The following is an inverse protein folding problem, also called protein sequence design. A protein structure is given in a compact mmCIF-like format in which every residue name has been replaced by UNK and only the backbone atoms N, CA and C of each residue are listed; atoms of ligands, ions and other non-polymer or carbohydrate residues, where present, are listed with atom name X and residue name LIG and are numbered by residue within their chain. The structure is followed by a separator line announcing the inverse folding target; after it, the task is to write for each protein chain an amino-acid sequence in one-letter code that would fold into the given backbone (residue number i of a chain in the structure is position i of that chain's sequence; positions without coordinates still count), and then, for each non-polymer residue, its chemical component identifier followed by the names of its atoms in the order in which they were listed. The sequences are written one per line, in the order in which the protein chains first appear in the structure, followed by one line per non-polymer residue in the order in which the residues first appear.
data_IF_575639718708
#
_entry.id   IF_575639718708
#
_cell.length_a   1.000
_cell.length_b   1.000
_cell.length_c   1.000
_cell.angle_alpha   90.00
_cell.angle_beta   90.00
_cell.angle_gamma   90.00
#
_symmetry.space_group_name_H-M   'P 1'
#
loop_
_entity.id
_entity.type
_entity.pdbx_description
1 polymer ?
#
# COMPACT_ATOMS: atom_id res chain seq x y z
N UNK A 1 -0.77 22.91 41.23
CA UNK A 1 -1.84 22.54 40.82
C UNK A 1 -2.18 23.16 39.63
N UNK A 2 -2.12 22.71 38.71
CA UNK A 2 -2.75 23.03 37.11
C UNK A 2 -4.45 22.78 37.03
N UNK A 3 -4.64 24.31 36.92
CA UNK A 3 -5.96 24.83 36.56
C UNK A 3 -6.92 23.56 35.50
N UNK A 4 -7.77 23.04 35.64
CA UNK A 4 -8.42 22.65 34.60
C UNK A 4 -8.72 23.11 33.67
N UNK A 5 -7.94 22.78 32.20
CA UNK A 5 -8.76 23.48 31.12
C UNK A 5 -10.09 23.26 31.00
N UNK A 6 -10.47 24.16 30.83
CA UNK A 6 -11.97 24.27 30.66
C UNK A 6 -12.80 24.00 29.23
N UNK A 7 -13.06 23.27 29.41
CA UNK A 7 -13.83 22.59 28.00
C UNK A 7 -14.94 23.18 27.59
N UNK A 8 -15.06 24.40 25.97
CA UNK A 8 -16.52 24.97 25.99
C UNK A 8 -17.40 24.38 25.66
N UNK A 9 -17.25 23.14 24.89
CA UNK A 9 -18.77 22.01 24.92
C UNK A 9 -18.27 20.43 24.98
N UNK A 10 -18.36 20.48 26.53
CA UNK A 10 -18.02 19.07 26.80
C UNK A 10 -18.82 17.73 26.32
N UNK A 11 -20.46 17.89 25.97
CA UNK A 11 -20.70 17.14 25.17
C UNK A 11 -20.37 16.76 24.04
N UNK A 12 -20.12 17.79 22.92
CA UNK A 12 -18.89 17.53 21.45
C UNK A 12 -17.85 16.85 22.02
N UNK A 13 -17.49 17.18 22.84
CA UNK A 13 -15.91 16.87 23.06
C UNK A 13 -15.78 15.21 23.34
N UNK A 14 -16.78 15.12 24.36
CA UNK A 14 -17.10 13.38 24.27
C UNK A 14 -17.84 12.82 23.41
N UNK A 15 -18.52 13.74 22.37
CA UNK A 15 -19.41 12.75 21.25
C UNK A 15 -18.10 12.36 20.15
N UNK A 16 -16.98 13.38 20.44
CA UNK A 16 -16.30 13.05 19.09
C UNK A 16 -14.74 12.35 19.74
N UNK A 17 -14.94 11.65 20.42
CA UNK A 17 -14.15 10.75 21.63
C UNK A 17 -14.46 9.40 20.83
N UNK A 18 -16.31 8.92 21.16
CA UNK A 18 -17.09 8.26 21.18
C UNK A 18 -16.82 7.99 19.73
N UNK A 19 -16.98 8.81 18.81
CA UNK A 19 -16.74 8.64 17.20
C UNK A 19 -15.59 7.79 16.76
N UNK A 20 -14.04 8.54 17.55
CA UNK A 20 -13.13 7.94 17.23
C UNK A 20 -13.17 6.32 17.92
N UNK A 21 -13.37 6.21 18.77
CA UNK A 21 -13.81 4.53 19.71
C UNK A 21 -14.30 3.67 18.77
N UNK A 22 -15.45 4.12 18.15
CA UNK A 22 -16.43 3.52 17.51
C UNK A 22 -16.12 3.60 15.56
N UNK A 23 -14.92 4.34 15.13
CA UNK A 23 -14.71 4.01 14.10
C UNK A 23 -14.83 3.15 13.50
N UNK A 24 -14.24 2.33 13.79
CA UNK A 24 -13.69 0.90 13.18
C UNK A 24 -15.01 -0.37 12.59
N UNK A 25 -16.25 0.46 13.50
CA UNK A 25 -17.59 0.03 12.77
C UNK A 25 -17.88 0.00 10.93
N UNK A 26 -17.98 1.52 11.44
CA UNK A 26 -17.73 1.48 9.64
C UNK A 26 -16.79 1.24 8.91
N UNK A 27 -15.58 0.56 9.08
CA UNK A 27 -14.65 0.15 7.95
C UNK A 27 -15.25 -1.71 8.22
N UNK A 28 -15.75 -1.99 9.69
CA UNK A 28 -16.01 -3.59 9.39
C UNK A 28 -17.48 -3.50 8.42
N UNK A 29 -18.07 -2.79 8.27
CA UNK A 29 -19.70 -2.50 7.76
C UNK A 29 -18.53 -2.82 6.18
N UNK A 30 -18.21 -1.91 5.63
CA UNK A 30 -17.45 -1.98 4.41
C UNK A 30 -16.91 -3.23 3.92
N UNK A 31 -16.14 -3.97 4.90
CA UNK A 31 -14.80 -4.91 5.13
C UNK A 31 -15.72 -6.10 4.36
N UNK A 32 -17.10 -5.97 5.74
CA UNK A 32 -18.27 -7.26 5.15
C UNK A 32 -19.36 -7.39 3.42
N UNK A 33 -19.63 -6.03 3.41
CA UNK A 33 -19.79 -5.79 1.94
C UNK A 33 -19.01 -6.15 0.93
N UNK A 34 -17.69 -6.38 1.13
CA UNK A 34 -16.61 -6.69 -0.06
C UNK A 34 -16.61 -8.25 0.31
N UNK A 35 -16.23 -8.37 1.43
CA UNK A 35 -16.14 -9.69 1.40
C UNK A 35 -17.40 -10.81 1.22
N UNK A 36 -18.66 -10.18 1.20
CA UNK A 36 -19.94 -10.90 1.03
C UNK A 36 -19.99 -10.82 -0.97
N UNK A 37 -19.39 -10.25 -1.51
CA UNK A 37 -19.35 -9.82 -2.40
C UNK A 37 -20.77 -9.18 -2.96
N UNK A 38 -21.31 -8.17 -2.24
CA UNK A 38 -23.00 -7.71 -2.03
C UNK A 38 -22.45 -6.16 -3.71
N UNK A 39 -21.15 -5.71 -3.57
CA UNK A 39 -20.98 -5.05 -4.58
C UNK A 39 -20.74 -5.39 -6.11
N UNK A 40 -20.33 -6.58 -6.55
CA UNK A 40 -20.83 -7.31 -7.44
C UNK A 40 -22.31 -8.06 -7.48
N UNK A 41 -23.03 -8.45 -7.07
CA UNK A 41 -24.23 -8.67 -6.49
C UNK A 41 -25.13 -7.50 -7.29
N UNK A 42 -24.66 -6.55 -6.68
CA UNK A 42 -25.50 -4.92 -6.92
C UNK A 42 -25.04 -4.21 -8.48
N UNK A 43 -24.05 -4.57 -8.77
CA UNK A 43 -23.24 -4.00 -10.37
C UNK A 43 -24.21 -4.64 -11.35
N UNK A 44 -24.85 -6.56 -11.29
CA UNK A 44 -25.63 -7.12 -12.21
C UNK A 44 -27.48 -6.40 -12.58
N UNK A 45 -27.46 -5.96 -11.30
CA UNK A 45 -29.02 -5.26 -11.54
C UNK A 45 -29.37 -4.50 -9.99
N UNK A 46 -30.39 -3.67 -9.96
CA UNK A 46 -30.76 -3.07 -8.31
C UNK A 46 -31.32 -4.55 -7.72
N UNK A 47 -31.37 -4.46 -6.94
CA UNK A 47 -32.56 -5.59 -5.55
C UNK A 47 -32.81 -5.43 -4.92
N UNK A 48 -33.83 -5.95 -4.13
CA UNK A 48 -34.08 -6.03 -3.17
C UNK A 48 -33.84 -6.52 -1.71
N UNK A 49 -33.76 -6.04 -0.72
CA UNK A 49 -33.41 -6.56 0.38
C UNK A 49 -33.42 -8.12 0.83
N UNK A 50 -34.80 -8.30 0.58
CA UNK A 50 -34.68 -9.92 0.51
C UNK A 50 -33.80 -10.81 -0.78
N UNK A 51 -34.28 -10.35 -1.62
CA UNK A 51 -33.06 -10.53 -3.14
C UNK A 51 -31.58 -10.83 -2.61
N UNK A 52 -31.06 -9.64 -1.86
CA UNK A 52 -29.62 -9.42 -1.14
C UNK A 52 -30.03 -10.60 -0.42
N UNK A 53 -29.99 -10.66 0.97
CA UNK A 53 -30.59 -11.83 2.09
C UNK A 53 -30.15 -13.52 1.16
N UNK A 54 -31.40 -13.29 0.55
CA UNK A 54 -30.97 -14.79 -0.09
C UNK A 54 -29.62 -15.34 -1.06
N UNK A 55 -29.62 -14.42 -1.75
CA UNK A 55 -28.13 -14.61 -2.79
C UNK A 55 -27.04 -14.51 -2.06
N UNK A 56 -27.02 -13.81 -0.54
CA UNK A 56 -25.54 -13.77 -0.25
C UNK A 56 -25.31 -14.58 0.91
N UNK A 57 -27.06 -15.10 1.77
CA UNK A 57 -26.28 -16.19 3.37
C UNK A 57 -26.51 -15.15 4.05
N UNK A 58 -27.55 -13.72 3.82
CA UNK A 58 -27.76 -12.97 4.93
C UNK A 58 -28.57 -13.37 5.88
N UNK A 59 -28.81 -13.02 7.01
CA UNK A 59 -29.87 -13.41 7.87
C UNK A 59 -30.78 -11.90 7.74
N UNK A 60 -32.35 -11.81 7.84
CA UNK A 60 -32.56 -10.74 7.50
C UNK A 60 -32.44 -10.06 8.24
N UNK A 61 -32.91 -10.03 9.63
CA UNK A 61 -33.07 -8.88 10.73
C UNK A 61 -31.52 -7.99 10.50
N UNK A 62 -30.11 -8.80 10.76
CA UNK A 62 -29.01 -8.07 10.77
C UNK A 62 -29.05 -7.41 9.60
N UNK A 63 -29.31 -8.05 8.36
CA UNK A 63 -29.26 -7.85 7.10
C UNK A 63 -30.02 -6.28 6.83
N UNK A 64 -31.12 -6.04 6.97
CA UNK A 64 -31.75 -4.48 7.18
C UNK A 64 -31.04 -3.72 7.94
N UNK A 65 -30.22 -3.87 8.84
CA UNK A 65 -29.67 -2.28 9.22
C UNK A 65 -28.17 -2.46 8.62
N UNK A 66 -27.59 -3.43 7.99
CA UNK A 66 -26.14 -3.96 7.39
C UNK A 66 -26.30 -2.80 6.09
N UNK A 67 -27.66 -3.07 5.26
CA UNK A 67 -27.93 -2.18 4.13
C UNK A 67 -27.82 -0.65 4.20
N UNK A 68 -29.19 -1.19 5.21
CA UNK A 68 -29.32 0.51 5.00
C UNK A 68 -27.83 1.58 6.33
N UNK A 69 -27.22 0.56 6.62
CA UNK A 69 -25.80 1.33 7.31
C UNK A 69 -24.83 1.81 5.89
N UNK A 70 -25.06 0.93 4.98
CA UNK A 70 -24.32 1.35 3.72
C UNK A 70 -24.84 2.59 2.62
N UNK A 71 -25.98 2.57 3.11
CA UNK A 71 -27.04 3.63 2.30
C UNK A 71 -26.64 4.95 3.16
N UNK A 72 -26.78 4.71 4.85
CA UNK A 72 -25.75 5.98 5.21
C UNK A 72 -24.22 6.65 5.00
N UNK A 73 -23.53 5.58 4.72
CA UNK A 73 -22.65 5.50 4.40
C UNK A 73 -21.79 6.20 2.84
N UNK A 74 -23.34 6.18 2.43
CA UNK A 74 -23.03 6.73 1.17
C UNK A 74 -22.16 5.81 0.08
N UNK A 75 -21.88 5.09 0.02
CA UNK A 75 -22.02 3.20 -0.59
C UNK A 75 -22.78 2.77 -1.26
N UNK A 76 -24.02 2.89 -0.85
CA UNK A 76 -25.22 2.32 -1.70
C UNK A 76 -26.15 3.55 -1.64
N UNK A 77 -27.54 3.60 -2.89
CA UNK A 77 -29.01 4.43 -2.48
C UNK A 77 -29.52 3.20 -2.18
N UNK A 78 -31.21 3.85 -1.93
CA UNK A 78 -32.33 2.55 -1.74
C UNK A 78 -33.34 3.56 -2.30
N UNK A 79 -33.64 2.97 -4.03
CA UNK A 79 -34.77 3.32 -4.36
C UNK A 79 -36.08 2.39 -4.75
N UNK A 80 -37.26 2.80 -4.43
CA UNK A 80 -38.59 2.41 -4.79
C UNK A 80 -38.27 0.87 -3.99
N UNK A 81 -37.65 0.88 -2.82
CA UNK A 81 -37.23 -0.48 -2.24
C UNK A 81 -36.16 -1.02 -2.63
N UNK A 82 -35.78 -1.11 -3.78
CA UNK A 82 -34.02 -1.67 -4.31
C UNK A 82 -33.39 -1.29 -3.58
N UNK A 83 -32.21 -1.57 -3.55
CA UNK A 83 -30.79 -0.79 -3.56
C UNK A 83 -29.93 -1.34 -4.61
N UNK A 84 -28.91 0.01 -4.71
CA UNK A 84 -27.91 -0.20 -5.90
C UNK A 84 -26.72 0.76 -5.24
N UNK A 85 -25.39 0.23 -6.42
CA UNK A 85 -24.23 0.33 -5.99
C UNK A 85 -24.14 2.69 -6.19
N UNK A 86 -23.57 3.11 -5.46
CA UNK A 86 -23.35 4.18 -6.29
C UNK A 86 -22.15 4.49 -6.61
N UNK A 87 -21.95 5.82 -7.78
CA UNK A 87 -21.19 5.59 -8.50
C UNK A 87 -19.91 5.51 -8.04
N UNK A 88 -19.60 5.53 -6.62
CA UNK A 88 -17.82 5.38 -6.64
C UNK A 88 -17.56 3.81 -5.84
N UNK A 89 -19.04 3.50 -5.25
CA UNK A 89 -18.60 1.88 -5.10
C UNK A 89 -18.48 0.88 -6.65
N UNK A 90 -19.34 1.56 -7.07
CA UNK A 90 -19.61 1.11 -8.77
C UNK A 90 -18.27 1.38 -9.14
N UNK A 91 -17.65 2.00 -9.44
CA UNK A 91 -15.79 2.57 -9.63
C UNK A 91 -15.33 1.39 -8.72
N UNK A 92 -14.93 1.39 -7.90
CA UNK A 92 -14.12 1.19 -6.74
C UNK A 92 -13.85 -0.06 -5.84
N UNK A 93 -15.40 -0.78 -6.12
CA UNK A 93 -15.43 -2.10 -5.06
C UNK A 93 -16.62 -3.37 -5.88
N UNK A 94 -16.93 -3.04 -7.33
CA UNK A 94 -16.79 -4.16 -7.99
C UNK A 94 -16.02 -4.57 -8.46
N UNK A 95 -15.70 -5.98 -8.46
CA UNK A 95 -14.27 -6.86 -9.20
C UNK A 95 -14.17 -6.51 -10.70
N UNK A 96 -13.59 -6.77 -11.50
CA UNK A 96 -12.58 -6.43 -12.38
C UNK A 96 -12.96 -4.87 -12.94
N UNK A 97 -13.62 -3.81 -12.10
CA UNK A 97 -13.42 -2.31 -12.64
C UNK A 97 -12.00 -1.62 -12.58
N UNK A 98 -11.65 -1.03 -13.56
CA UNK A 98 -10.16 -0.42 -13.27
C UNK A 98 -9.19 -0.10 -11.95
N UNK A 99 -10.63 0.57 -11.10
CA UNK A 99 -10.25 1.28 -10.08
C UNK A 99 -10.24 0.52 -8.98
N UNK A 100 -10.77 -1.01 -8.95
CA UNK A 100 -10.75 -1.77 -7.98
C UNK A 100 -9.81 -2.36 -6.74
N UNK A 101 -10.71 -2.15 -5.24
CA UNK A 101 -9.93 -1.65 -3.88
C UNK A 101 -10.31 -2.91 -3.07
N UNK A 102 -10.84 -3.56 -3.15
CA UNK A 102 -11.64 -4.45 -2.90
C UNK A 102 -10.46 -5.54 -2.50
N UNK A 103 -9.27 -5.35 -3.09
CA UNK A 103 -8.10 -6.49 -2.73
C UNK A 103 -7.55 -5.92 -1.56
N UNK A 104 -7.48 -4.51 -1.38
CA UNK A 104 -7.00 -3.76 0.12
C UNK A 104 -7.55 -4.14 1.05
N UNK A 105 -9.07 -3.79 0.91
CA UNK A 105 -10.21 -4.19 1.78
C UNK A 105 -10.16 -5.25 2.46
N UNK A 106 -10.20 -6.34 1.40
CA UNK A 106 -10.03 -7.32 1.90
C UNK A 106 -9.08 -8.03 2.96
N UNK A 107 -7.49 -7.66 2.26
CA UNK A 107 -6.34 -7.78 3.16
C UNK A 107 -6.64 -7.35 4.61
N UNK A 108 -7.03 -6.37 4.49
CA UNK A 108 -7.52 -4.88 5.86
C UNK A 108 -8.23 -5.89 6.63
N UNK A 109 -9.21 -6.39 6.04
CA UNK A 109 -10.41 -7.46 6.94
C UNK A 109 -9.49 -8.48 7.59
N UNK A 110 -9.12 -9.64 6.76
CA UNK A 110 -8.35 -10.76 7.03
C UNK A 110 -7.10 -10.32 8.04
N UNK A 111 -6.26 -10.00 7.45
CA UNK A 111 -4.99 -9.41 8.59
C UNK A 111 -4.82 -8.07 9.24
N UNK A 112 -4.84 -7.04 8.63
CA UNK A 112 -4.70 -5.66 9.74
C UNK A 112 -5.73 -5.37 10.38
N UNK A 113 -6.89 -5.52 10.63
CA UNK A 113 -7.62 -5.48 11.63
C UNK A 113 -7.41 -6.42 12.98
N UNK A 114 -7.24 -7.55 12.54
CA UNK A 114 -7.08 -8.68 13.70
C UNK A 114 -5.22 -8.00 14.10
N UNK A 115 -4.69 -7.91 13.74
CA UNK A 115 -2.90 -7.42 14.11
C UNK A 115 -3.43 -6.57 15.33
N UNK A 116 -4.13 -5.60 14.45
CA UNK A 116 -4.83 -4.39 14.95
C UNK A 116 -4.89 -4.18 16.60
N UNK A 117 -5.94 -5.09 16.48
CA UNK A 117 -6.61 -5.65 17.96
C UNK A 117 -5.53 -5.74 19.32
N UNK A 118 -4.34 -6.02 18.74
CA UNK A 118 -3.39 -6.58 19.83
C UNK A 118 -2.15 -5.13 19.63
N UNK A 119 -2.18 -4.07 19.21
CA UNK A 119 -1.92 -2.82 19.44
C UNK A 119 -0.77 -2.95 20.81
N UNK A 120 -2.07 -2.62 21.73
CA UNK A 120 -1.75 -2.28 23.16
C UNK A 120 -0.70 -3.31 23.35
N UNK A 121 -0.42 -4.71 23.33
CA UNK A 121 0.36 -5.71 23.26
C UNK A 121 2.10 -5.46 22.59
N UNK A 122 1.27 -5.46 21.21
CA UNK A 122 2.93 -5.01 20.44
C UNK A 122 3.65 -3.39 21.10
N UNK A 123 2.89 -2.53 21.80
CA UNK A 123 3.55 -1.57 22.14
C UNK A 123 4.40 -1.31 23.41
N UNK A 124 3.69 -2.73 24.21
CA UNK A 124 4.29 -2.94 25.62
C UNK A 124 5.60 -4.21 24.76
N UNK A 125 5.64 -4.99 24.33
CA UNK A 125 6.30 -5.95 24.02
C UNK A 125 6.99 -6.44 22.56
N UNK A 126 6.80 -5.21 21.67
CA UNK A 126 7.08 -5.37 20.39
C UNK A 126 5.92 -6.33 19.62
N UNK A 127 5.86 -6.75 18.27
CA UNK A 127 5.35 -7.49 17.27
C UNK A 127 5.58 -8.79 18.08
N UNK A 128 4.01 -9.93 17.63
CA UNK A 128 3.74 -11.08 18.59
C UNK A 128 4.74 -11.76 17.67
N UNK A 129 5.77 -12.15 18.48
CA UNK A 129 6.82 -12.89 17.46
C UNK A 129 7.46 -14.19 18.80
N UNK A 130 7.66 -15.24 18.58
CA UNK A 130 7.91 -16.09 19.32
C UNK A 130 9.57 -16.13 19.51
N UNK A 131 10.06 -14.87 19.08
CA UNK A 131 11.60 -14.69 19.28
C UNK A 131 12.02 -13.33 20.28
N UNK A 132 12.84 -13.38 20.87
CA UNK A 132 13.80 -12.38 22.13
C UNK A 132 13.68 -11.06 20.91
N UNK A 133 12.99 -10.29 21.80
CA UNK A 133 13.15 -8.70 21.27
C UNK A 133 14.38 -8.20 20.36
N UNK A 134 13.37 -7.88 19.18
CA UNK A 134 14.85 -7.35 18.59
C UNK A 134 15.63 -6.07 19.16
N UNK A 135 16.58 -6.20 18.59
CA UNK A 135 18.10 -4.60 19.07
C UNK A 135 17.01 -3.47 18.79
N UNK A 136 16.99 -2.58 19.21
CA UNK A 136 16.21 -0.95 18.70
C UNK A 136 16.31 -0.74 17.40
N UNK A 137 16.49 -1.82 16.55
CA UNK A 137 17.20 -1.28 14.92
C UNK A 137 16.20 -2.63 14.18
N UNK A 138 15.66 -3.51 14.31
CA UNK A 138 15.01 -4.91 14.20
C UNK A 138 16.17 -5.71 13.20
N UNK A 139 15.76 -6.83 13.14
CA UNK A 139 16.44 -7.69 12.52
C UNK A 139 15.92 -8.00 11.04
N UNK A 140 17.04 -7.61 10.33
CA UNK A 140 17.12 -7.30 8.86
C UNK A 140 16.49 -8.95 8.32
N UNK A 141 17.99 -9.70 8.93
CA UNK A 141 17.83 -11.43 8.75
C UNK A 141 16.25 -12.39 8.59
N UNK A 142 15.60 -11.79 9.62
CA UNK A 142 14.68 -12.30 10.45
C UNK A 142 13.01 -11.89 9.12
N UNK A 143 13.38 -10.66 9.30
CA UNK A 143 12.49 -9.46 8.39
C UNK A 143 12.33 -10.43 6.83
N UNK A 144 13.70 -10.77 6.33
CA UNK A 144 13.67 -11.30 5.05
C UNK A 144 13.04 -12.85 5.08
N UNK A 145 13.15 -13.10 6.43
CA UNK A 145 13.06 -15.18 6.17
C UNK A 145 10.88 -14.99 6.27
N UNK A 146 10.46 -13.83 6.88
CA UNK A 146 9.03 -13.83 6.90
C UNK A 146 8.45 -13.19 5.47
N UNK A 147 9.22 -12.56 4.78
CA UNK A 147 9.16 -11.88 3.33
C UNK A 147 8.88 -13.61 2.82
N UNK A 148 9.82 -14.48 2.61
CA UNK A 148 10.10 -15.52 2.06
C UNK A 148 9.22 -16.26 1.93
N UNK A 149 8.64 -16.89 3.85
CA UNK A 149 7.30 -17.51 4.32
C UNK A 149 6.28 -16.90 3.23
N UNK A 150 6.20 -15.82 3.65
CA UNK A 150 4.30 -15.06 3.24
C UNK A 150 4.69 -15.28 1.66
N UNK A 151 5.47 -15.74 0.69
CA UNK A 151 6.08 -15.61 -0.28
C UNK A 151 5.40 -17.66 -1.31
N UNK A 152 5.36 -18.18 0.07
CA UNK A 152 5.41 -20.01 -0.41
C UNK A 152 4.00 -20.30 -0.65
N UNK A 153 3.40 -19.52 -0.92
CA UNK A 153 2.06 -19.61 -1.35
C UNK A 153 1.09 -18.73 -2.21
N UNK A 154 0.95 -19.29 -3.55
CA UNK A 154 0.60 -18.53 -4.64
C UNK A 154 -1.02 -17.87 -4.63
N UNK A 155 -1.62 -18.06 -3.61
CA UNK A 155 -2.79 -17.57 -3.56
C UNK A 155 -2.65 -16.19 -2.61
N UNK A 156 -1.80 -16.44 -1.47
CA UNK A 156 -1.33 -15.21 -0.72
C UNK A 156 -0.78 -14.17 -1.76
N UNK A 157 0.36 -14.94 -2.39
CA UNK A 157 1.03 -13.42 -3.14
C UNK A 157 0.14 -12.67 -3.93
N UNK A 158 -1.24 -14.18 -4.23
CA UNK A 158 -2.25 -12.51 -5.24
C UNK A 158 -2.53 -12.20 -4.72
N UNK A 159 -3.13 -12.65 -3.68
CA UNK A 159 -4.06 -11.55 -2.52
C UNK A 159 -3.03 -10.34 -2.24
N UNK A 160 -1.65 -10.63 -1.77
CA UNK A 160 -1.13 -9.38 -1.91
C UNK A 160 -1.13 -8.44 -2.73
N UNK A 161 -1.08 -9.53 -4.06
CA UNK A 161 -0.44 -8.16 -5.14
C UNK A 161 -1.76 -7.47 -5.69
N UNK A 162 -2.68 -7.61 -5.32
CA UNK A 162 -4.14 -7.68 -5.52
C UNK A 162 -4.11 -6.41 -4.29
N UNK A 163 -3.66 -6.37 -3.48
CA UNK A 163 -3.62 -5.13 -2.41
C UNK A 163 -2.69 -4.10 -2.92
N UNK A 164 -1.36 -4.25 -3.19
CA UNK A 164 -0.69 -3.30 -3.79
C UNK A 164 -1.12 -2.73 -4.90
N UNK A 165 -1.39 -3.61 -5.60
CA UNK A 165 -2.09 -2.66 -7.05
C UNK A 165 -3.42 -1.76 -7.02
N UNK A 166 -4.03 -1.80 -5.56
CA UNK A 166 -4.89 -0.84 -5.21
C UNK A 166 -4.12 0.99 -4.35
N UNK A 167 -3.07 0.63 -4.84
CA UNK A 167 -2.12 1.44 -3.59
C UNK A 167 -1.99 1.99 -4.97
N UNK A 168 -0.53 1.21 -5.91
CA UNK A 168 0.40 1.58 -6.76
C UNK A 168 -0.67 2.20 -8.29
N UNK A 169 -2.21 2.35 -8.58
CA UNK A 169 -2.38 2.86 -9.49
C UNK A 169 -2.63 4.45 -10.07
N UNK A 170 -2.57 5.09 -8.44
CA UNK A 170 -2.67 6.19 -8.27
C UNK A 170 -0.56 7.12 -7.70
N UNK A 171 0.03 6.37 -8.11
CA UNK A 171 1.07 6.83 -7.30
C UNK A 171 2.39 6.62 -8.70
N UNK A 172 1.74 5.47 -9.60
CA UNK A 172 1.81 5.11 -11.17
C UNK A 172 1.73 6.71 -11.64
N UNK A 173 0.50 6.81 -11.46
CA UNK A 173 0.25 8.11 -12.69
C UNK A 173 1.32 9.30 -12.21
N UNK A 174 1.36 9.68 -11.22
CA UNK A 174 2.51 10.95 -10.13
C UNK A 174 3.74 10.44 -11.08
N UNK A 175 3.97 9.06 -10.67
CA UNK A 175 5.39 8.96 -11.06
C UNK A 175 5.54 9.22 -12.32
N UNK A 176 4.91 9.04 -13.36
CA UNK A 176 5.52 9.62 -14.98
C UNK A 176 4.97 10.98 -15.00
N UNK A 177 4.62 12.11 -13.93
CA UNK A 177 4.90 13.27 -14.10
C UNK A 177 6.42 14.00 -13.18
N UNK A 178 6.32 13.59 -11.81
CA UNK A 178 7.36 13.96 -11.76
C UNK A 178 8.73 13.55 -11.62
N UNK A 179 9.20 12.77 -12.53
CA UNK A 179 10.09 12.23 -13.16
C UNK A 179 10.36 12.69 -14.74
N UNK A 180 11.45 13.24 -14.69
CA UNK A 180 11.86 13.76 -16.49
C UNK A 180 12.56 12.64 -16.93
N UNK A 181 11.05 11.87 -17.64
CA UNK A 181 11.66 10.54 -18.39
C UNK A 181 12.18 10.98 -19.67
N UNK A 182 12.30 11.83 -20.03
CA UNK A 182 13.10 12.40 -21.68
C UNK A 182 14.28 12.24 -21.15
N UNK A 183 15.05 12.18 -20.20
CA UNK A 183 16.64 11.76 -20.19
C UNK A 183 16.73 10.56 -19.94
N UNK A 184 16.10 9.36 -20.00
CA UNK A 184 16.08 8.08 -19.35
C UNK A 184 15.50 7.26 -20.63
N UNK A 185 16.47 5.76 -20.31
CA UNK A 185 15.60 5.04 -21.62
C UNK A 185 15.24 3.38 -21.08
N UNK A 186 15.94 3.61 -19.29
CA UNK A 186 15.78 2.18 -18.90
C UNK A 186 15.21 2.76 -17.10
N UNK A 187 14.52 1.39 -16.91
CA UNK A 187 14.24 1.71 -15.21
C UNK A 187 13.95 0.52 -14.66
N UNK A 188 14.52 0.34 -13.39
CA UNK A 188 14.30 -0.56 -12.95
C UNK A 188 13.45 -0.63 -11.14
N UNK A 189 12.04 -1.32 -11.05
CA UNK A 189 11.32 -1.33 -9.80
C UNK A 189 11.57 -2.39 -9.17
N UNK A 190 12.01 -1.77 -8.18
CA UNK A 190 12.98 -2.59 -7.35
C UNK A 190 11.72 -3.43 -6.10
N UNK A 191 11.21 -4.33 -6.06
CA UNK A 191 10.28 -4.53 -5.08
C UNK A 191 8.77 -4.39 -6.37
N UNK A 192 9.18 -4.41 -7.39
CA UNK A 192 8.03 -4.09 -7.95
C UNK A 192 6.44 -4.97 -8.43
N UNK A 193 6.51 -5.69 -7.19
CA UNK A 193 5.14 -6.83 -7.55
C UNK A 193 5.37 -7.10 -8.57
N UNK A 194 3.97 -7.11 -9.38
CA UNK A 194 3.76 -7.93 -10.33
C UNK A 194 3.57 -6.85 -11.39
N UNK A 195 3.73 -5.70 -10.98
CA UNK A 195 4.89 -4.43 -12.72
C UNK A 195 3.50 -3.68 -12.81
N UNK A 196 3.00 -3.15 -12.20
CA UNK A 196 1.41 -2.37 -12.51
C UNK A 196 2.02 -1.00 -12.23
N UNK A 197 3.27 -0.21 -11.73
CA UNK A 197 3.53 0.91 -12.25
C UNK A 197 4.53 0.77 -13.33
N UNK A 198 5.53 -0.12 -13.51
CA UNK A 198 6.53 -1.05 -14.92
C UNK A 198 5.01 -0.44 -16.07
N UNK A 199 3.99 -1.33 -16.17
CA UNK A 199 3.21 -1.10 -17.03
C UNK A 199 2.76 -0.22 -17.10
N UNK A 200 2.24 0.68 -16.19
CA UNK A 200 2.01 2.50 -16.31
C UNK A 200 2.72 3.34 -17.47
N UNK A 201 4.14 2.93 -16.86
CA UNK A 201 5.35 3.52 -17.13
C UNK A 201 5.59 3.50 -18.54
N UNK A 202 5.87 2.27 -19.34
CA UNK A 202 5.97 1.82 -20.68
C UNK A 202 5.04 2.57 -21.13
N UNK A 203 3.77 2.61 -21.33
CA UNK A 203 2.26 2.90 -21.79
C UNK A 203 2.03 4.54 -21.82
N UNK A 204 2.96 5.23 -20.80
CA UNK A 204 2.91 6.49 -20.91
C UNK A 204 3.92 7.07 -21.24
N UNK A 205 4.90 6.89 -21.34
CA UNK A 205 6.34 7.18 -22.15
C UNK A 205 6.97 5.90 -22.87
N UNK A 206 6.13 5.74 -23.88
CA UNK A 206 6.44 4.34 -25.00
C UNK A 206 7.91 4.17 -25.55
N UNK A 207 8.80 4.85 -24.94
CA UNK A 207 10.72 4.88 -25.54
C UNK A 207 11.15 4.12 -24.25
N UNK A 208 10.46 4.18 -22.95
CA UNK A 208 11.11 3.79 -21.95
C UNK A 208 10.91 2.09 -22.14
N UNK A 209 12.10 1.01 -21.58
CA UNK A 209 11.98 -0.17 -21.36
C UNK A 209 12.17 -0.25 -19.51
N UNK A 210 11.66 -0.82 -19.43
CA UNK A 210 11.23 -1.30 -17.82
C UNK A 210 11.96 -3.03 -17.62
N UNK A 211 11.68 -3.06 -15.89
CA UNK A 211 12.15 -4.22 -15.27
C UNK A 211 11.54 -4.15 -14.62
N UNK A 212 11.07 -5.60 -13.46
CA UNK A 212 10.82 -5.36 -12.43
C UNK A 212 11.80 -6.49 -11.63
N UNK A 213 12.37 -6.24 -10.52
CA UNK A 213 12.54 -7.41 -9.64
C UNK A 213 12.28 -7.62 -8.50
N UNK A 214 12.09 -8.86 -8.44
CA UNK A 214 11.11 -9.23 -7.34
C UNK A 214 11.30 -10.38 -7.17
N UNK A 215 10.78 -11.45 -5.82
CA UNK A 215 11.06 -13.01 -5.39
C UNK A 215 10.10 -13.61 -6.59
N UNK A 216 11.08 -14.65 -6.58
CA UNK A 216 11.00 -15.69 -8.31
C UNK A 216 9.35 -15.95 -7.75
N UNK A 217 8.96 -16.26 -6.56
CA UNK A 217 7.44 -16.80 -6.65
C UNK A 217 6.09 -15.57 -7.23
N UNK A 218 6.64 -14.49 -7.83
CA UNK A 218 6.10 -13.61 -8.12
C UNK A 218 6.01 -13.46 -9.17
N UNK A 219 6.69 -14.35 -9.66
CA UNK A 219 7.32 -13.97 -11.65
C UNK A 219 5.79 -14.72 -12.66
N UNK A 220 4.89 -15.93 -11.93
CA UNK A 220 3.96 -16.02 -12.69
C UNK A 220 2.83 -15.48 -12.84
N UNK A 221 2.39 -14.60 -11.61
CA UNK A 221 1.50 -13.53 -11.38
C UNK A 221 2.32 -11.81 -12.62
N UNK A 222 3.62 -11.90 -12.46
CA UNK A 222 3.92 -10.91 -13.54
C UNK A 222 3.45 -11.23 -14.77
N UNK A 223 3.55 -12.27 -15.02
CA UNK A 223 3.70 -12.92 -16.70
C UNK A 223 2.35 -12.71 -16.99
N UNK A 224 1.69 -12.94 -16.11
CA UNK A 224 -0.05 -13.04 -16.61
C UNK A 224 -0.42 -11.72 -16.52
N UNK A 225 -0.09 -10.66 -15.95
CA UNK A 225 -0.26 -9.10 -15.48
C UNK A 225 -0.07 -8.32 -16.63
N UNK A 226 1.11 -8.58 -17.16
CA UNK A 226 1.66 -8.05 -18.21
C UNK A 226 0.95 -8.54 -19.57
N UNK A 227 0.76 -9.68 -19.20
CA UNK A 227 0.08 -10.32 -20.76
C UNK A 227 -1.42 -9.90 -21.20
N UNK A 228 -1.79 -9.13 -19.59
CA UNK A 228 -3.17 -8.62 -19.57
C UNK A 228 -3.19 -7.04 -20.11
N UNK A 229 -1.85 -6.77 -19.40
CA UNK A 229 -1.97 -5.13 -19.65
C UNK A 229 -1.30 -4.64 -21.35
N UNK A 230 -0.90 -6.25 -22.17
CA UNK A 230 0.06 -5.74 -23.62
C UNK A 230 1.17 -5.11 -23.35
N UNK A 231 1.68 -5.30 -22.31
CA UNK A 231 3.16 -4.44 -21.80
C UNK A 231 4.26 -5.68 -21.80
N UNK A 232 4.38 -7.09 -22.18
CA UNK A 232 5.12 -8.12 -22.10
C UNK A 232 5.96 -7.74 -23.16
N UNK A 233 6.43 -6.76 -23.65
CA UNK A 233 7.44 -6.91 -24.69
C UNK A 233 8.03 -5.62 -24.48
N UNK A 234 7.34 -4.73 -23.08
CA UNK A 234 8.06 -3.61 -22.69
C UNK A 234 8.53 -3.69 -21.50
N UNK A 235 8.12 -4.79 -21.09
CA UNK A 235 8.85 -4.65 -19.36
C UNK A 235 9.48 -5.73 -18.72
N UNK A 236 10.63 -6.67 -18.78
CA UNK A 236 10.91 -7.45 -18.06
C UNK A 236 10.56 -8.04 -16.98
N UNK A 237 11.06 -9.06 -16.19
CA UNK A 237 11.09 -9.30 -14.57
C UNK A 237 12.79 -10.49 -14.70
N UNK A 238 13.29 -9.87 -13.67
CA UNK A 238 14.19 -10.22 -13.07
C UNK A 238 13.82 -11.03 -11.59
N UNK A 239 13.94 -12.35 -11.51
CA UNK A 239 13.92 -13.57 -10.09
C UNK A 239 15.18 -12.66 -9.07
N UNK A 240 14.43 -12.75 -7.97
CA UNK A 240 16.15 -12.75 -6.75
C UNK A 240 15.72 -11.87 -5.63
N UNK A 241 16.65 -11.96 -4.91
CA UNK A 241 16.13 -11.20 -3.05
C UNK A 241 17.72 -9.80 -3.93
N UNK A 242 17.06 -8.72 -3.46
CA UNK A 242 17.36 -7.82 -3.36
C UNK A 242 18.77 -7.07 -2.42
N UNK A 243 19.07 -7.93 -1.53
CA UNK A 243 19.80 -8.14 -0.34
C UNK A 243 21.01 -8.86 -0.97
N UNK A 244 20.55 -10.26 -1.63
CA UNK A 244 21.28 -10.99 -1.89
C UNK A 244 22.05 -11.26 -3.14
N UNK A 245 20.87 -10.86 -4.20
CA UNK A 245 20.87 -11.29 -5.67
C UNK A 245 21.68 -9.53 -6.32
N UNK A 246 22.53 -9.81 -7.50
CA UNK A 246 23.03 -8.48 -8.11
C UNK A 246 21.73 -7.70 -8.67
N UNK A 247 21.46 -6.39 -8.68
CA UNK A 247 20.21 -6.10 -9.25
C UNK A 247 20.80 -5.34 -10.48
N UNK A 248 19.90 -5.50 -11.89
CA UNK A 248 20.18 -5.30 -12.88
C UNK A 248 20.58 -3.48 -13.17
N UNK A 249 21.23 -3.02 -13.66
CA UNK A 249 21.58 -1.61 -14.50
C UNK A 249 20.92 -1.17 -15.41
N UNK A 250 20.09 -0.04 -14.26
CA UNK A 250 19.40 1.20 -15.42
C UNK A 250 19.52 1.99 -15.30
N UNK A 251 19.00 3.29 -16.11
CA UNK A 251 19.21 4.70 -15.80
C UNK A 251 18.55 5.23 -14.65
N UNK A 252 17.54 4.36 -14.49
CA UNK A 252 16.43 5.11 -12.73
C UNK A 252 16.05 3.58 -12.02
N UNK A 253 16.27 3.82 -10.80
CA UNK A 253 15.85 2.85 -9.90
C UNK A 253 14.80 2.77 -9.30
N UNK A 254 13.48 2.27 -8.77
CA UNK A 254 12.09 2.90 -8.51
C UNK A 254 12.41 1.89 -7.09
N UNK A 255 11.80 2.36 -5.79
CA UNK A 255 11.33 1.63 -4.59
C UNK A 255 10.76 2.28 -3.94
N UNK A 256 9.37 1.61 -3.98
CA UNK A 256 8.53 2.16 -3.83
C UNK A 256 7.46 0.95 -2.93
N UNK A 257 7.27 1.41 -1.80
CA UNK A 257 6.70 0.66 -1.20
C UNK A 257 7.29 -0.41 -0.39
N UNK A 258 8.78 -0.04 -0.16
CA UNK A 258 9.83 -1.32 0.23
C UNK A 258 10.54 -0.67 1.31
N UNK A 259 11.06 0.23 1.18
CA UNK A 259 11.61 0.74 2.42
C UNK A 259 11.00 0.74 4.25
N UNK A 260 9.84 1.09 4.19
CA UNK A 260 9.05 1.18 5.05
C UNK A 260 9.21 -0.29 5.82
N UNK A 261 9.36 -1.70 5.20
CA UNK A 261 9.13 -2.56 5.28
C UNK A 261 10.37 -2.62 6.31
N UNK A 262 11.61 -2.19 6.17
CA UNK A 262 13.03 -2.61 7.09
C UNK A 262 13.34 -1.74 7.66
N UNK A 263 14.27 -2.27 8.78
CA UNK A 263 15.20 -1.24 9.81
C UNK A 263 15.86 -0.51 8.95
N UNK A 264 16.09 0.76 9.68
CA UNK A 264 17.04 1.72 9.42
C UNK A 264 18.52 1.06 8.44
N UNK A 265 19.18 0.09 9.36
CA UNK A 265 20.48 -0.24 8.90
C UNK A 265 20.47 -1.15 7.16
N UNK A 266 18.84 -1.98 7.38
CA UNK A 266 18.57 -2.33 5.70
C UNK A 266 18.16 -1.85 4.92
N UNK A 267 17.75 -0.42 5.31
CA UNK A 267 17.42 0.68 3.99
C UNK A 267 18.34 1.21 3.61
N UNK A 268 19.80 1.51 4.35
CA UNK A 268 21.17 1.76 4.38
C UNK A 268 21.82 0.66 3.30
N UNK A 269 21.77 -0.04 3.65
CA UNK A 269 22.01 -1.13 2.68
C UNK A 269 21.56 -1.50 1.07
N UNK A 270 20.44 -1.25 1.55
CA UNK A 270 19.67 -1.38 0.25
C UNK A 270 20.00 -0.49 -0.78
N UNK A 271 20.02 0.64 -0.58
CA UNK A 271 19.92 1.97 -1.21
C UNK A 271 21.79 2.31 -1.63
N UNK A 272 22.45 1.67 -1.11
CA UNK A 272 24.07 1.46 -1.14
C UNK A 272 23.64 0.30 -2.68
N UNK A 273 23.09 -0.91 -1.96
CA UNK A 273 22.84 -1.82 -3.29
C UNK A 273 22.33 -0.88 -4.94
N UNK A 274 21.61 -0.42 -4.53
CA UNK A 274 20.50 0.45 -5.81
C UNK A 274 21.77 1.52 -6.16
N UNK A 275 22.14 1.85 -5.77
CA UNK A 275 23.51 3.33 -6.06
C UNK A 275 24.38 2.20 -7.04
N UNK A 276 24.68 1.50 -6.87
CA UNK A 276 25.71 0.67 -7.47
C UNK A 276 24.83 0.25 -8.59
N UNK A 277 23.60 -0.08 -8.67
CA UNK A 277 22.92 -0.59 -10.12
C UNK A 277 22.77 0.66 -10.78
N UNK A 278 22.33 2.04 -9.90
CA UNK A 278 21.96 2.80 -11.06
C UNK A 278 23.33 3.42 -11.72
N UNK A 279 22.80 4.02 -12.85
CA UNK A 279 23.87 4.09 -13.96
C UNK A 279 24.78 5.82 -13.64
N UNK A 280 26.06 5.87 -14.08
CA UNK A 280 26.26 7.44 -13.35
C UNK A 280 25.37 8.34 -14.39
N UNK A 281 25.23 9.67 -13.84
CA UNK A 281 23.68 10.65 -14.19
C UNK A 281 22.53 9.77 -14.16
N UNK A 282 22.23 8.49 -13.75
CA UNK A 282 21.20 8.24 -13.64
C UNK A 282 20.29 8.43 -12.33
N UNK A 283 19.09 8.24 -11.83
CA UNK A 283 18.32 8.86 -10.55
C UNK A 283 17.61 7.43 -9.48
N UNK A 284 17.66 7.55 -8.28
CA UNK A 284 16.88 6.71 -7.19
C UNK A 284 15.39 7.23 -7.37
N UNK A 285 14.64 7.07 -7.37
CA UNK A 285 13.05 7.13 -7.01
C UNK A 285 12.43 6.50 -5.50
N UNK A 286 12.23 7.18 -4.60
CA UNK A 286 12.03 6.71 -3.68
C UNK A 286 10.83 7.09 -3.37
N UNK A 287 9.39 6.05 -3.30
CA UNK A 287 7.80 6.23 -2.44
C UNK A 287 7.33 5.69 -1.63
N UNK A 288 7.28 6.53 -0.51
CA UNK A 288 6.65 5.48 0.75
C UNK A 288 5.34 6.78 0.89
N UNK A 289 4.48 6.31 2.10
CA UNK A 289 3.84 7.57 3.24
C UNK A 289 4.93 8.13 3.98
N UNK A 290 6.17 8.79 3.52
CA UNK A 290 6.87 9.10 4.31
C UNK A 290 6.06 10.31 5.07
N UNK A 291 6.66 10.48 6.30
CA UNK A 291 6.37 11.88 7.79
C UNK A 291 6.56 12.75 7.26
N UNK A 292 5.83 13.84 7.67
CA UNK A 292 6.92 15.07 7.67
C UNK A 292 7.60 14.99 8.66
N UNK A 293 8.95 15.81 8.40
CA UNK A 293 9.77 16.66 9.76
C UNK A 293 9.00 16.77 11.08
N UNK A 294 7.93 17.41 11.15
CA UNK A 294 7.53 17.91 12.37
C UNK A 294 6.37 16.62 12.84
N UNK A 295 6.65 15.67 12.13
CA UNK A 295 5.76 14.24 12.57
C UNK A 295 3.91 14.76 13.14
N UNK A 296 3.45 15.47 12.06
CA UNK A 296 2.27 16.01 12.33
C UNK A 296 1.24 15.64 11.53
N UNK A 297 1.25 14.58 10.99
CA UNK A 297 0.42 14.08 9.67
C UNK A 297 -0.35 12.60 10.41
N UNK A 298 -1.46 12.62 11.15
CA UNK A 298 -1.98 11.61 11.30
C UNK A 298 -1.95 10.49 10.81
N UNK A 299 -1.93 10.27 9.27
CA UNK A 299 -2.14 9.68 8.55
C UNK A 299 -0.87 8.65 8.08
N UNK A 300 0.33 9.75 7.48
CA UNK A 300 1.05 8.86 7.29
C UNK A 300 1.89 7.80 9.29
N UNK A 301 1.46 8.79 10.14
CA UNK A 301 1.90 8.38 11.12
C UNK A 301 0.89 7.00 11.77
N UNK A 302 0.21 6.87 11.87
CA UNK A 302 -1.04 5.49 11.80
C UNK A 302 -0.80 4.26 10.65
N UNK A 303 -0.29 4.92 9.05
CA UNK A 303 0.28 4.35 8.41
C UNK A 303 1.69 3.89 8.94
N UNK A 304 2.78 4.14 9.48
CA UNK A 304 3.95 4.05 10.01
C UNK A 304 3.35 2.97 11.32
N UNK A 305 2.71 3.09 12.46
CA UNK A 305 2.44 2.15 13.29
C UNK A 305 1.73 0.67 12.23
N UNK A 306 0.60 0.93 11.52
CA UNK A 306 0.53 -0.12 10.92
C UNK A 306 2.05 -1.08 10.27
N UNK A 307 2.81 -0.46 9.76
CA UNK A 307 4.09 -1.15 8.65
C UNK A 307 4.77 -2.02 10.57
N UNK A 308 4.73 -0.82 11.83
CA UNK A 308 5.70 -1.44 12.84
C UNK A 308 4.62 -2.84 13.45
N UNK A 309 3.31 -2.72 13.39
CA UNK A 309 2.34 -3.98 13.54
C UNK A 309 2.82 -5.50 12.91
N UNK A 310 3.23 -5.26 11.34
CA UNK A 310 3.26 -5.80 10.11
C UNK A 310 4.53 -6.67 10.24
N UNK A 311 5.80 -5.92 10.61
CA UNK A 311 6.89 -5.88 10.29
C UNK A 311 7.97 -5.97 11.63
N UNK A 312 8.92 -6.84 11.79
CA UNK A 312 9.58 -5.87 12.71
C UNK A 312 10.91 -5.02 12.37
N UNK A 313 10.72 -4.01 13.01
CA UNK A 313 11.67 -2.59 12.67
C UNK A 313 10.90 -2.14 11.44
N UNK A 314 9.92 -2.46 11.12
CA UNK A 314 9.10 -1.72 9.80
C UNK A 314 8.43 -0.42 10.20
N UNK A 315 8.86 0.50 9.92
CA UNK A 315 8.44 2.25 10.45
C UNK A 315 7.98 2.92 8.78
N UNK A 316 7.48 4.23 8.44
CA UNK A 316 7.70 5.29 7.89
C UNK A 316 8.83 5.91 8.54
N UNK A 317 9.42 6.89 8.00
CA UNK A 317 10.41 7.45 8.12
C UNK A 317 10.03 8.86 7.33
N UNK A 318 10.80 9.81 8.07
CA UNK A 318 10.92 10.72 7.34
C UNK A 318 11.38 11.23 6.17
N UNK A 319 11.44 12.07 5.67
CA UNK A 319 12.31 13.32 4.38
C UNK A 319 12.97 12.59 4.19
N UNK A 320 13.69 14.14 6.01
CA UNK A 320 15.09 14.13 5.84
C UNK A 320 15.96 12.88 6.37
N UNK A 321 15.13 11.73 6.92
CA UNK A 321 16.11 10.45 7.22
C UNK A 321 16.71 9.57 5.75
N UNK A 322 15.15 9.81 4.84
CA UNK A 322 15.31 9.42 3.25
C UNK A 322 16.14 9.76 2.48
N UNK A 323 16.02 10.89 2.78
CA UNK A 323 17.11 11.97 2.41
C UNK A 323 19.32 11.54 2.82
N UNK A 324 19.05 11.11 4.10
CA UNK A 324 19.99 10.97 4.87
C UNK A 324 20.61 10.02 4.43
N UNK A 325 19.74 8.67 3.97
CA UNK A 325 20.15 7.28 3.38
C UNK A 325 20.96 7.61 2.26
N UNK A 326 20.11 7.78 1.00
CA UNK A 326 20.23 8.39 0.18
C UNK A 326 21.85 8.90 -0.18
N UNK A 327 22.23 9.99 0.48
CA UNK A 327 23.48 10.67 0.98
C UNK A 327 24.30 10.11 1.07
N UNK A 328 24.36 9.14 2.17
CA UNK A 328 25.18 8.29 2.41
C UNK A 328 25.60 6.86 1.25
N UNK A 329 24.79 6.54 0.56
CA UNK A 329 24.95 5.97 -0.18
C UNK A 329 25.54 5.93 -1.64
N UNK A 330 25.57 7.82 -1.28
CA UNK A 330 26.68 8.18 -3.01
C UNK A 330 25.39 8.96 -3.51
N UNK A 331 24.40 8.98 -3.17
CA UNK A 331 23.52 10.05 -4.34
C UNK A 331 23.20 11.54 -3.98
N UNK A 332 22.91 12.28 -4.50
CA UNK A 332 22.63 13.48 -4.36
C UNK A 332 20.92 13.85 -4.72
N UNK A 333 20.66 14.42 -3.43
CA UNK A 333 19.72 14.65 -3.06
C UNK A 333 18.71 15.68 -3.93
N UNK A 334 17.70 15.36 -4.80
CA UNK A 334 17.49 16.31 -6.01
C UNK A 334 15.85 17.22 -5.42
N UNK A 335 15.22 16.48 -4.82
CA UNK A 335 14.14 17.14 -4.69
C UNK A 335 13.10 15.73 -3.98
N UNK A 336 11.69 16.08 -3.17
CA UNK A 336 10.72 15.82 -2.36
C UNK A 336 9.97 16.20 -2.27
N UNK A 337 8.72 15.62 -2.97
CA UNK A 337 7.50 16.52 -2.85
C UNK A 337 5.99 14.90 -2.52
N UNK A 338 5.36 15.32 -2.16
CA UNK A 338 4.03 15.17 -1.58
C UNK A 338 3.15 15.05 -3.04
N UNK A 339 2.55 13.71 -3.22
CA UNK A 339 2.11 13.66 -4.34
C UNK A 339 0.65 12.98 -3.96
N UNK A 340 -0.93 12.81 -5.16
CA UNK A 340 -1.54 12.34 -5.30
C UNK A 340 -1.91 11.08 -5.12
N UNK A 341 -1.90 10.45 -3.77
CA UNK A 341 -2.12 8.59 -3.79
C UNK A 341 -3.02 8.55 -2.83
N UNK A 342 -3.03 7.37 -2.66
CA UNK A 342 -4.24 6.74 -1.70
C UNK A 342 -3.31 6.98 -0.11
N UNK A 343 -2.19 6.71 0.05
CA UNK A 343 -1.37 7.00 1.43
C UNK A 343 -1.09 8.12 1.78
N UNK A 344 -0.92 9.34 0.51
CA UNK A 344 -0.58 10.91 0.22
C UNK A 344 1.17 10.60 0.62
N UNK A 345 1.46 9.34 -0.15
CA UNK A 345 2.39 9.53 -0.76
C UNK A 345 3.87 10.60 -0.89
N UNK A 346 4.92 10.35 -0.49
CA UNK A 346 5.98 11.73 -1.01
C UNK A 346 7.40 10.56 -1.81
N UNK A 347 7.42 11.63 -2.99
CA UNK A 347 8.15 10.94 -4.44
C UNK A 347 9.52 12.05 -3.50
N UNK A 348 10.97 11.02 -3.34
CA UNK A 348 12.17 11.71 -3.10
C UNK A 348 13.09 11.33 -4.65
N UNK A 349 13.55 11.89 -5.24
CA UNK A 349 14.46 12.03 -6.29
C UNK A 349 15.80 12.58 -5.92
N UNK A 350 16.92 11.28 -5.94
CA UNK A 350 18.26 11.63 -5.61
C UNK A 350 18.49 11.14 -7.25
N UNK A 351 20.14 11.96 -7.55
CA UNK A 351 20.62 11.48 -8.63
C UNK A 351 22.18 10.93 -8.09
N UNK A 352 22.69 9.73 -8.92
CA UNK A 352 24.06 9.70 -9.07
C UNK A 352 24.48 10.16 -9.82
N UNK A 353 25.72 11.07 -9.19
CA UNK A 353 27.13 12.07 -10.13
C UNK A 353 27.33 11.15 -11.11
N UNK A 354 28.07 11.45 -12.29
CA UNK A 354 28.21 11.19 -13.24
C UNK A 354 30.26 10.92 -13.41
#
# INVERSE_FOLDING_TARGET
MTTPTQIADPASAARTLLRLNTAYFQSKVLQSAVELGLFALLAEEPATAETVFDRLGVRARPGADFLDALVGLGLLERKDGRYSNKPEAAVFLVPDAPGYLGGSIAQHARRHYRSWASLTDVLRNGPADDSPPATAGGDTAKVQLDFHKDFENLDNVRRLMGHMDAFNTFVAHELGRCVDWSRHRTFLDVGGARGNVAAHLVRTHGHLRGGVFDLPAVRPLFDEHMAALGTASQVGFTAGDFFDDPLPESDVVILGHVLHDWPPAARERLLARVFDAVRPGGSVVVYDAMLSDERDDAVALLQSLNCSIMRDGGSEYTVAECRGYAERAGFRFESAERVESLTGDRVLIASKPS
#
